data_IF_860069460014
#
_entry.id   IF_860069460014
#
_cell.length_a   1.000
_cell.length_b   1.000
_cell.length_c   1.000
_cell.angle_alpha   90.00
_cell.angle_beta   90.00
_cell.angle_gamma   90.00
#
_symmetry.space_group_name_H-M   'P 1'
#
loop_
_entity.id
_entity.type
_entity.pdbx_description
1 polymer ?
#
# COMPACT_ATOMS: atom_id res chain seq x y z
N UNK A 1 16.21 24.11 -20.76
CA UNK A 1 16.41 22.95 -20.47
C UNK A 1 16.74 22.21 -19.24
N UNK A 2 15.76 22.23 -17.86
CA UNK A 2 15.93 21.76 -16.80
C UNK A 2 16.06 20.42 -16.04
N UNK A 3 17.05 20.18 -15.97
CA UNK A 3 17.85 19.00 -15.48
C UNK A 3 17.27 18.32 -14.05
N UNK A 4 16.45 16.81 -14.67
CA UNK A 4 16.21 16.25 -13.92
C UNK A 4 16.76 14.61 -12.97
N UNK A 5 17.83 15.63 -12.69
CA UNK A 5 19.11 15.36 -12.36
C UNK A 5 18.99 14.76 -10.96
N UNK A 6 18.01 14.90 -9.51
CA UNK A 6 17.90 15.07 -8.66
C UNK A 6 17.75 13.35 -8.11
N UNK A 7 16.29 13.49 -8.55
CA UNK A 7 15.37 12.01 -8.08
C UNK A 7 16.01 11.32 -8.67
N UNK A 8 17.16 10.70 -9.76
CA UNK A 8 17.86 9.69 -9.99
C UNK A 8 18.60 9.14 -9.40
N UNK A 9 19.22 9.95 -8.22
CA UNK A 9 20.31 9.37 -7.44
C UNK A 9 20.07 8.56 -6.33
N UNK A 10 18.95 9.19 -5.41
CA UNK A 10 18.16 8.51 -4.47
C UNK A 10 17.74 7.03 -5.33
N UNK A 11 16.96 7.06 -6.19
CA UNK A 11 16.56 5.97 -6.76
C UNK A 11 17.34 4.97 -7.24
N UNK A 12 18.89 5.08 -7.27
CA UNK A 12 19.52 4.19 -7.82
C UNK A 12 20.16 3.90 -6.68
N UNK A 13 20.72 4.41 -5.19
CA UNK A 13 20.89 4.13 -4.19
C UNK A 13 19.70 3.13 -3.40
N UNK A 14 18.83 3.42 -3.44
CA UNK A 14 17.62 2.73 -2.83
C UNK A 14 17.40 0.97 -3.50
N UNK A 15 17.20 1.29 -4.86
CA UNK A 15 16.86 0.06 -5.66
C UNK A 15 18.69 -1.03 -5.45
N UNK A 16 19.78 -0.43 -5.19
CA UNK A 16 21.00 -1.03 -4.34
C UNK A 16 20.55 -1.71 -3.10
N UNK A 17 19.89 -0.75 -2.27
CA UNK A 17 19.35 -0.92 -1.00
C UNK A 17 18.36 -2.18 -0.79
N UNK A 18 17.66 -1.57 -1.57
CA UNK A 18 16.24 -2.92 -2.01
C UNK A 18 16.54 -4.68 -2.26
N UNK A 19 17.73 -4.73 -2.61
CA UNK A 19 18.85 -5.83 -2.77
C UNK A 19 19.40 -6.33 -1.63
N UNK A 20 19.84 -5.56 -0.78
CA UNK A 20 20.27 -5.94 0.32
C UNK A 20 19.15 -5.85 1.71
N UNK A 21 18.37 -5.73 1.69
CA UNK A 21 17.32 -6.16 3.28
C UNK A 21 16.80 -7.58 2.82
N UNK A 22 17.18 -8.57 2.51
CA UNK A 22 17.47 -9.89 3.37
C UNK A 22 17.70 -9.96 4.93
N UNK A 23 16.94 -10.86 5.62
CA UNK A 23 17.01 -11.23 7.01
C UNK A 23 18.91 -11.32 7.38
N UNK A 24 19.28 -11.14 8.46
CA UNK A 24 20.73 -10.78 8.11
C UNK A 24 21.18 -12.54 8.91
N UNK A 25 20.05 -12.87 9.25
CA UNK A 25 20.75 -14.47 9.48
C UNK A 25 20.50 -15.80 8.21
N UNK A 26 19.02 -15.50 6.95
CA UNK A 26 18.70 -16.52 6.24
C UNK A 26 19.13 -15.94 4.79
N UNK A 27 19.12 -14.51 4.73
CA UNK A 27 19.00 -14.19 3.65
C UNK A 27 17.61 -13.61 2.66
N UNK A 28 16.76 -13.76 3.67
CA UNK A 28 14.83 -13.95 3.45
C UNK A 28 15.10 -15.80 3.13
N UNK A 29 16.04 -16.92 2.72
CA UNK A 29 15.38 -18.05 2.54
C UNK A 29 15.31 -18.40 3.75
N UNK A 30 13.98 -18.82 4.51
CA UNK A 30 13.59 -19.41 5.56
C UNK A 30 14.37 -20.58 5.95
N UNK A 31 14.51 -21.57 4.89
CA UNK A 31 15.27 -22.94 4.56
C UNK A 31 17.01 -23.00 5.20
N UNK A 32 17.43 -21.65 5.26
CA UNK A 32 18.35 -21.10 5.33
C UNK A 32 18.68 -20.23 6.66
N UNK A 33 17.82 -20.16 7.62
CA UNK A 33 17.63 -19.81 8.94
C UNK A 33 18.16 -20.76 10.08
N UNK A 34 19.11 -20.49 10.32
CA UNK A 34 19.93 -21.26 11.68
C UNK A 34 19.09 -21.02 12.83
N UNK A 35 18.37 -20.03 13.00
CA UNK A 35 17.12 -20.00 14.51
C UNK A 35 16.55 -20.64 14.67
N UNK A 36 16.88 -21.56 15.44
CA UNK A 36 15.34 -22.48 16.22
C UNK A 36 13.82 -21.92 16.04
N UNK A 37 14.15 -20.29 16.12
CA UNK A 37 12.59 -20.10 16.26
C UNK A 37 12.91 -18.57 15.33
N UNK A 38 12.37 -18.50 14.48
CA UNK A 38 11.96 -16.85 13.56
C UNK A 38 11.39 -15.83 14.27
N UNK A 39 11.66 -14.74 14.56
CA UNK A 39 10.63 -13.69 15.67
C UNK A 39 9.55 -13.66 14.77
N UNK A 40 9.67 -13.17 13.25
CA UNK A 40 9.14 -12.46 13.08
C UNK A 40 7.77 -13.64 12.18
N UNK A 41 8.73 -15.17 12.54
CA UNK A 41 7.43 -16.11 11.76
C UNK A 41 6.75 -16.85 13.11
N UNK A 42 7.17 -16.52 14.56
CA UNK A 42 6.88 -17.32 15.54
C UNK A 42 5.44 -17.75 15.26
N UNK A 43 4.98 -16.28 15.27
CA UNK A 43 3.12 -16.27 15.45
C UNK A 43 2.35 -16.95 14.05
N UNK A 44 2.81 -16.54 13.22
CA UNK A 44 2.02 -17.07 11.99
C UNK A 44 2.60 -18.90 11.67
N UNK A 45 4.04 -19.38 12.24
CA UNK A 45 4.29 -20.18 11.57
C UNK A 45 3.49 -21.64 11.60
N UNK A 46 2.13 -21.54 12.40
CA UNK A 46 1.34 -22.81 12.31
C UNK A 46 0.02 -22.61 11.17
N UNK A 47 -0.16 -21.18 10.66
CA UNK A 47 -1.34 -20.64 9.78
C UNK A 47 -0.24 -20.87 8.55
N UNK A 48 0.89 -20.38 8.61
CA UNK A 48 1.64 -20.72 6.96
C UNK A 48 1.44 -22.21 6.92
N UNK A 49 1.78 -23.47 7.81
CA UNK A 49 1.67 -24.79 7.74
C UNK A 49 0.17 -25.07 6.83
N UNK A 50 -0.77 -24.35 7.68
CA UNK A 50 -1.75 -25.17 7.50
C UNK A 50 -2.23 -24.74 6.20
N UNK A 51 -1.94 -23.32 5.46
CA UNK A 51 -2.04 -22.99 4.19
C UNK A 51 -1.35 -23.78 3.34
N UNK A 52 -0.04 -24.06 3.38
CA UNK A 52 0.57 -24.70 2.68
C UNK A 52 0.40 -25.90 2.12
N UNK A 53 -0.76 -26.60 3.25
CA UNK A 53 -0.95 -28.09 2.56
C UNK A 53 -2.36 -27.99 1.61
N UNK A 54 -2.94 -26.77 1.19
CA UNK A 54 -4.51 -26.19 0.39
C UNK A 54 -3.75 -25.70 -0.36
N UNK A 55 -4.78 -26.06 -1.21
CA UNK A 55 -5.11 -24.88 -2.98
C UNK A 55 -5.60 -23.78 -2.44
N UNK A 56 -6.92 -24.26 -1.49
CA UNK A 56 -8.12 -23.03 -1.48
C UNK A 56 -7.82 -22.43 0.03
N UNK A 57 -7.81 -21.21 -0.06
CA UNK A 57 -8.02 -20.41 1.04
C UNK A 57 -9.34 -19.73 1.33
N UNK A 58 -9.88 -19.91 2.41
CA UNK A 58 -10.75 -18.97 2.95
C UNK A 58 -11.17 -18.50 4.22
N UNK A 59 -11.40 -16.92 3.97
CA UNK A 59 -11.21 -16.14 4.96
C UNK A 59 -11.72 -14.49 4.33
N UNK A 60 -11.67 -13.69 6.02
CA UNK A 60 -12.43 -12.39 5.68
C UNK A 60 -11.70 -11.59 5.12
N UNK A 61 -10.95 -11.19 4.14
CA UNK A 61 -9.86 -10.17 3.34
C UNK A 61 -10.56 -8.80 3.81
N UNK A 62 -9.35 -8.21 4.65
CA UNK A 62 -10.27 -6.40 4.90
C UNK A 62 -9.68 -5.26 3.15
N UNK A 63 -10.94 -5.93 2.90
CA UNK A 63 -10.86 -5.30 1.09
C UNK A 63 -9.38 -5.06 1.14
N UNK A 64 -8.34 -6.29 0.59
CA UNK A 64 -7.26 -5.49 0.10
C UNK A 64 -6.65 -6.65 -1.39
N UNK A 65 -6.18 -5.92 -1.85
CA UNK A 65 -5.71 -6.45 -3.21
C UNK A 65 -4.13 -5.69 -3.93
N UNK A 66 -3.43 -6.68 -4.64
CA UNK A 66 -2.15 -5.74 -4.61
C UNK A 66 -1.43 -6.33 -6.63
N UNK A 67 -1.28 -4.98 -6.75
CA UNK A 67 -1.23 -4.65 -8.43
C UNK A 67 0.75 -4.72 -8.21
N UNK A 68 1.03 -5.45 -9.19
CA UNK A 68 2.44 -5.36 -9.21
C UNK A 68 2.99 -4.46 -10.08
N UNK A 69 4.45 -3.72 -9.98
CA UNK A 69 4.56 -2.71 -11.27
C UNK A 69 5.36 -3.96 -11.94
N UNK A 70 5.94 -4.66 -11.53
CA UNK A 70 6.97 -5.57 -12.60
C UNK A 70 5.86 -6.38 -13.53
N UNK A 71 6.54 -6.47 -15.24
CA UNK A 71 5.90 -6.68 -16.43
C UNK A 71 5.35 -5.55 -17.18
N UNK A 72 5.36 -4.63 -16.58
CA UNK A 72 4.03 -3.93 -17.27
C UNK A 72 4.36 -3.15 -18.63
N UNK A 73 3.41 -3.12 -19.07
CA UNK A 73 1.90 -3.37 -19.00
C UNK A 73 1.22 -4.72 -18.42
N UNK A 74 1.88 -5.36 -18.67
CA UNK A 74 1.39 -6.68 -17.93
C UNK A 74 1.60 -6.73 -16.57
N UNK A 75 0.68 -6.87 -15.65
CA UNK A 75 1.28 -6.75 -14.43
C UNK A 75 0.33 -7.93 -14.01
N UNK A 76 0.88 -8.48 -12.27
CA UNK A 76 0.52 -9.23 -11.27
C UNK A 76 -0.74 -8.65 -10.37
N UNK A 77 -1.68 -9.21 -10.42
CA UNK A 77 -3.19 -8.21 -9.92
C UNK A 77 -3.15 -9.73 -9.15
N UNK A 78 -3.92 -9.38 -7.72
CA UNK A 78 -5.20 -10.19 -6.91
C UNK A 78 -4.78 -9.83 -5.93
N UNK A 79 -5.82 -10.63 -5.03
CA UNK A 79 -6.17 -10.46 -3.72
C UNK A 79 -5.72 -10.61 -2.97
N UNK A 80 -5.49 -9.99 -1.60
CA UNK A 80 -5.04 -10.41 -0.44
C UNK A 80 -5.85 -11.23 0.83
N UNK A 81 -5.88 -12.43 1.01
CA UNK A 81 -6.91 -13.05 1.82
C UNK A 81 -6.10 -13.99 2.80
N UNK A 82 -6.03 -13.30 4.12
CA UNK A 82 -6.31 -14.57 5.70
C UNK A 82 -6.54 -15.62 5.35
N UNK A 83 -6.11 -16.48 6.01
CA UNK A 83 -6.99 -17.72 6.49
C UNK A 83 -7.67 -17.50 7.57
N UNK A 84 -8.15 -16.84 7.55
CA UNK A 84 -9.38 -16.86 9.19
C UNK A 84 -10.59 -16.16 8.55
N UNK A 85 -11.51 -16.31 9.49
CA UNK A 85 -12.73 -15.59 9.77
C UNK A 85 -12.92 -14.56 10.82
N UNK A 86 -12.55 -13.54 11.22
CA UNK A 86 -12.40 -12.73 11.86
C UNK A 86 -12.55 -11.35 11.34
N UNK A 87 -13.15 -9.99 12.13
CA UNK A 87 -12.85 -8.76 11.92
C UNK A 87 -11.18 -8.97 11.36
N UNK A 88 -10.85 -8.29 10.38
CA UNK A 88 -9.25 -8.10 9.90
C UNK A 88 -9.48 -7.03 9.76
N UNK A 89 -9.95 -5.83 9.73
CA UNK A 89 -10.26 -4.25 9.17
C UNK A 89 -8.77 -4.03 9.90
N UNK A 90 -7.83 -4.34 11.16
CA UNK A 90 -7.01 -3.71 11.57
C UNK A 90 -5.42 -4.05 10.57
N UNK A 91 -5.88 -5.03 9.69
CA UNK A 91 -4.96 -5.29 8.80
C UNK A 91 -4.30 -4.63 7.89
N UNK A 92 -5.28 -3.42 7.53
CA UNK A 92 -5.24 -2.64 6.42
C UNK A 92 -5.32 -0.87 7.17
N UNK A 93 -5.14 -0.98 8.70
CA UNK A 93 -5.70 0.11 8.96
C UNK A 93 -4.13 0.72 9.57
N UNK A 94 -3.95 1.33 8.50
CA UNK A 94 -2.24 1.95 8.55
C UNK A 94 -2.41 2.91 9.75
N UNK A 95 -3.16 3.98 9.93
CA UNK A 95 -2.95 4.52 11.16
C UNK A 95 -2.81 3.91 12.33
N UNK A 96 -3.65 3.20 12.65
CA UNK A 96 -3.42 2.54 14.13
C UNK A 96 -1.81 1.63 14.17
N UNK A 97 -1.51 1.22 13.06
CA UNK A 97 0.23 0.38 12.97
C UNK A 97 1.29 0.88 13.78
N UNK A 98 1.63 2.05 13.78
CA UNK A 98 2.37 2.91 14.39
C UNK A 98 2.16 2.57 15.90
N UNK A 99 0.99 2.32 16.44
CA UNK A 99 0.74 1.94 18.31
C UNK A 99 1.15 0.49 18.37
N UNK A 100 0.96 -0.49 17.40
CA UNK A 100 1.38 -1.99 17.95
C UNK A 100 2.54 -2.58 17.44
N UNK A 101 2.76 -3.24 18.33
CA UNK A 101 4.73 -3.51 18.40
C UNK A 101 4.62 -4.82 16.75
N UNK A 102 6.01 -4.33 16.71
CA UNK A 102 6.70 -4.41 14.82
C UNK A 102 6.09 -5.88 14.93
N UNK A 103 6.28 -6.80 15.95
CA UNK A 103 6.11 -8.44 16.11
C UNK A 103 4.70 -8.42 15.16
N UNK A 104 3.98 -7.79 15.86
CA UNK A 104 2.47 -8.36 15.40
C UNK A 104 2.15 -7.40 14.39
N UNK A 105 2.45 -6.49 13.54
CA UNK A 105 2.23 -5.74 12.60
C UNK A 105 3.06 -6.69 11.30
N UNK A 106 3.80 -7.35 11.76
CA UNK A 106 4.96 -8.01 10.38
C UNK A 106 4.02 -9.62 10.48
N UNK A 107 3.51 -10.11 11.69
CA UNK A 107 2.75 -11.25 11.85
C UNK A 107 1.66 -11.26 11.14
N UNK A 108 0.86 -9.86 11.23
CA UNK A 108 -0.85 -9.57 10.34
C UNK A 108 -0.39 -9.67 8.99
N UNK A 109 0.99 -8.60 8.33
CA UNK A 109 1.26 -8.68 6.80
C UNK A 109 2.09 -10.27 6.37
N UNK A 110 2.07 -10.94 7.44
CA UNK A 110 2.58 -12.27 6.92
C UNK A 110 1.78 -13.62 6.73
N UNK A 111 0.83 -13.03 7.42
CA UNK A 111 -0.73 -14.11 7.66
C UNK A 111 -1.52 -13.69 6.04
N UNK A 112 -1.24 -12.59 5.15
CA UNK A 112 -2.29 -12.32 4.23
C UNK A 112 -1.89 -13.19 3.33
N UNK A 113 -2.64 -14.42 2.64
CA UNK A 113 -2.07 -15.25 1.70
C UNK A 113 -2.64 -14.28 0.01
N UNK A 114 -1.58 -14.03 -0.51
CA UNK A 114 -1.13 -13.04 -1.64
C UNK A 114 -1.69 -14.25 -3.27
N UNK A 115 -2.70 -14.26 -4.09
CA UNK A 115 -3.05 -14.78 -4.94
C UNK A 115 -2.52 -13.46 -5.47
N UNK A 116 -2.11 -14.06 -6.84
CA UNK A 116 -1.08 -13.19 -8.68
C UNK A 116 -1.66 -14.08 -9.80
N UNK A 117 -2.33 -13.19 -10.39
CA UNK A 117 -2.41 -13.58 -11.90
C UNK A 117 -2.02 -12.25 -13.00
N UNK A 118 -1.51 -12.61 -14.16
CA UNK A 118 -0.94 -11.56 -15.06
C UNK A 118 -2.20 -11.10 -15.75
N UNK A 119 -2.12 -9.70 -16.04
CA UNK A 119 -3.42 -8.95 -16.51
C UNK A 119 -2.93 -7.71 -17.11
N UNK A 120 -3.62 -7.68 -18.07
CA UNK A 120 -3.29 -6.73 -19.19
C UNK A 120 -3.86 -5.35 -18.37
N UNK A 121 -2.84 -4.09 -17.99
CA UNK A 121 -3.77 -2.69 -17.63
C UNK A 121 -5.06 -2.70 -17.95
N UNK A 122 -4.90 -2.63 -19.49
CA UNK A 122 -5.98 -2.20 -19.96
C UNK A 122 -7.74 -3.07 -19.90
N UNK A 123 -7.42 -4.34 -19.06
CA UNK A 123 -8.49 -5.01 -19.04
C UNK A 123 -9.81 -4.23 -17.53
N UNK A 124 -8.93 -3.83 -16.85
CA UNK A 124 -9.83 -3.17 -16.05
C UNK A 124 -10.80 -2.43 -17.09
N UNK A 125 -10.81 -2.13 -17.58
CA UNK A 125 -12.43 -1.75 -18.55
C UNK A 125 -13.40 -2.82 -18.34
N UNK A 126 -13.08 -3.46 -19.06
CA UNK A 126 -13.62 -4.74 -19.77
C UNK A 126 -13.13 -6.26 -18.86
N UNK A 127 -13.69 -6.46 -17.42
CA UNK A 127 -13.20 -6.73 -16.55
C UNK A 127 -13.35 -8.35 -16.68
N UNK A 128 -12.18 -9.38 -16.82
CA UNK A 128 -12.37 -10.76 -16.26
C UNK A 128 -13.14 -10.94 -15.44
N UNK A 129 -13.83 -12.23 -15.07
CA UNK A 129 -14.46 -12.77 -14.05
C UNK A 129 -13.85 -12.10 -12.80
N UNK A 130 -12.42 -12.80 -13.14
CA UNK A 130 -11.76 -13.04 -12.01
C UNK A 130 -11.17 -11.23 -11.50
N UNK A 131 -11.43 -10.46 -12.12
CA UNK A 131 -10.67 -9.24 -11.87
C UNK A 131 -11.97 -8.33 -11.42
N UNK A 132 -12.65 -8.36 -11.77
CA UNK A 132 -14.50 -8.00 -11.49
C UNK A 132 -14.58 -7.72 -10.28
N UNK A 133 -14.29 -9.42 -9.62
CA UNK A 133 -14.32 -10.20 -8.22
C UNK A 133 -13.47 -9.12 -7.27
N UNK A 134 -12.33 -9.15 -7.61
CA UNK A 134 -11.01 -8.31 -7.19
C UNK A 134 -11.33 -6.53 -7.51
N UNK A 135 -11.70 -5.79 -8.09
CA UNK A 135 -12.88 -4.58 -8.61
C UNK A 135 -13.62 -4.64 -7.26
N UNK A 136 -14.63 -5.18 -7.28
CA UNK A 136 -15.59 -5.20 -6.52
C UNK A 136 -15.14 -5.59 -4.85
N UNK A 137 -14.42 -6.65 -4.66
CA UNK A 137 -13.63 -6.75 -3.42
C UNK A 137 -13.32 -5.28 -2.90
N UNK A 138 -12.12 -4.38 -4.05
CA UNK A 138 -11.82 -3.57 -4.17
C UNK A 138 -12.79 -1.89 -3.71
N UNK A 139 -14.04 -2.27 -3.66
CA UNK A 139 -14.67 -1.25 -3.52
C UNK A 139 -15.44 -1.34 -1.97
N UNK A 140 -15.40 -2.78 -1.22
CA UNK A 140 -15.78 -3.47 0.00
C UNK A 140 -14.91 -2.01 0.70
N UNK A 141 -15.94 -1.65 1.98
CA UNK A 141 -15.72 -0.63 3.24
C UNK A 141 -14.48 -1.72 4.42
N UNK A 142 -15.58 -2.57 4.72
CA UNK A 142 -15.49 -3.87 5.97
C UNK A 142 -15.02 -5.22 5.26
N UNK A 143 -14.16 -6.03 6.25
CA UNK A 143 -13.92 -7.33 5.68
C UNK A 143 -14.58 -7.82 5.21
N UNK A 144 -14.32 -8.67 4.14
CA UNK A 144 -15.56 -9.33 3.18
C UNK A 144 -14.87 -10.86 3.09
N UNK A 145 -16.22 -12.20 3.57
CA UNK A 145 -15.68 -13.26 2.95
C UNK A 145 -15.22 -14.07 1.05
N UNK A 146 -13.83 -14.03 1.34
CA UNK A 146 -13.10 -14.87 0.19
C UNK A 146 -12.72 -16.24 -0.16
N UNK A 147 -13.51 -16.47 -0.77
CA UNK A 147 -12.81 -18.01 -1.29
C UNK A 147 -11.98 -17.82 -2.57
N UNK A 148 -10.85 -17.99 -2.33
CA UNK A 148 -9.28 -18.26 -2.85
C UNK A 148 -9.19 -19.11 -3.69
N UNK A 149 -9.32 -19.97 -5.08
CA UNK A 149 -8.50 -21.44 -5.39
C UNK A 149 -7.16 -20.49 -5.76
N UNK A 150 -6.21 -21.62 -6.00
CA UNK A 150 -4.58 -21.44 -6.59
C UNK A 150 -4.80 -22.50 -7.07
N UNK A 151 -4.01 -22.58 -8.04
CA UNK A 151 -3.44 -23.79 -9.55
C UNK A 151 -2.52 -24.34 -8.29
N UNK A 152 -2.15 -24.25 -7.45
CA UNK A 152 -1.13 -25.13 -6.69
C UNK A 152 -1.60 -24.61 -5.38
N UNK A 153 -0.60 -25.29 -4.29
CA UNK A 153 -0.22 -24.89 -3.24
C UNK A 153 0.47 -23.74 -2.89
N UNK A 154 0.21 -22.71 -2.04
CA UNK A 154 1.01 -21.18 -1.90
C UNK A 154 2.52 -21.23 -1.68
N UNK A 155 3.54 -20.93 -2.36
CA UNK A 155 4.80 -20.78 -1.69
C UNK A 155 5.19 -19.46 -0.52
N UNK A 156 5.56 -20.09 -0.05
CA UNK A 156 6.01 -19.81 1.43
C UNK A 156 7.24 -18.97 1.32
N UNK A 157 7.29 -17.36 0.60
CA UNK A 157 8.58 -16.87 0.53
C UNK A 157 7.71 -15.22 0.94
N UNK A 158 8.14 -15.24 2.32
CA UNK A 158 8.02 -13.59 2.85
C UNK A 158 9.04 -12.55 2.13
N UNK A 159 8.86 -11.87 1.31
CA UNK A 159 9.29 -10.68 0.61
C UNK A 159 9.39 -9.54 1.77
N UNK A 160 10.42 -9.20 2.26
CA UNK A 160 10.69 -8.01 2.71
C UNK A 160 11.51 -7.02 1.82
N UNK A 161 11.05 -6.29 1.20
CA UNK A 161 11.07 -5.29 0.30
C UNK A 161 10.84 -3.61 0.94
N UNK A 162 11.81 -2.86 0.37
CA UNK A 162 11.78 -1.71 0.91
C UNK A 162 10.54 -0.59 0.52
N UNK A 163 9.71 -1.00 -0.29
CA UNK A 163 8.71 -0.26 -1.30
C UNK A 163 7.18 -0.99 -1.07
N UNK A 164 7.17 -2.37 -0.43
CA UNK A 164 6.08 -3.49 -0.34
C UNK A 164 5.97 -3.69 1.48
N UNK A 165 4.91 -3.61 1.79
CA UNK A 165 4.23 -4.27 2.89
C UNK A 165 4.88 -5.79 3.13
N UNK A 166 5.29 -6.17 3.79
CA UNK A 166 5.57 -7.73 3.76
C UNK A 166 4.51 -8.91 3.41
N UNK A 167 4.48 -9.50 2.36
CA UNK A 167 3.17 -10.27 2.26
C UNK A 167 3.68 -12.02 2.69
N UNK A 168 2.62 -12.34 2.95
CA UNK A 168 2.53 -13.78 3.21
C UNK A 168 2.73 -15.18 2.26
N UNK A 169 2.10 -16.11 2.17
CA UNK A 169 2.60 -17.24 0.81
C UNK A 169 1.60 -16.63 -0.18
N UNK A 170 1.96 -16.85 -1.30
CA UNK A 170 1.86 -16.37 -2.58
C UNK A 170 1.62 -17.65 -3.36
N UNK A 171 0.26 -17.65 -4.57
CA UNK A 171 0.17 -18.74 -5.52
C UNK A 171 -0.63 -18.13 -6.52
N UNK A 172 -0.69 -18.54 -7.76
CA UNK A 172 -1.30 -18.30 -9.09
C UNK A 172 -2.91 -18.55 -8.78
N UNK A 173 -3.31 -17.29 -8.91
CA UNK A 173 -4.97 -17.54 -8.74
C UNK A 173 -5.77 -18.25 -9.70
N UNK A 174 -6.36 -18.90 -9.70
CA UNK A 174 -7.53 -19.91 -10.45
C UNK A 174 -8.97 -18.85 -11.18
N UNK A 175 -9.32 -19.20 -9.04
CA UNK A 175 -10.54 -18.29 -9.03
C UNK A 175 -10.72 -17.43 -7.56
N UNK A 176 -11.27 -16.36 -7.84
CA UNK A 176 -11.81 -15.61 -6.74
C UNK A 176 -13.21 -15.92 -6.72
N UNK A 177 -14.11 -15.77 -5.34
CA UNK A 177 -15.70 -15.69 -5.11
C UNK A 177 -15.49 -15.46 -3.58
N UNK A 178 -16.58 -14.07 -3.58
CA UNK A 178 -17.48 -13.38 -2.45
C UNK A 178 -18.44 -14.08 -1.98
N UNK A 179 -17.82 -14.54 -0.85
CA UNK A 179 -18.96 -15.41 -0.09
C UNK A 179 -20.27 -14.90 0.46
N UNK A 180 -19.67 -13.37 0.56
CA UNK A 180 -20.89 -12.38 0.49
C UNK A 180 -20.95 -11.24 -0.12
N UNK A 181 -21.72 -10.47 0.21
CA UNK A 181 -22.36 -9.05 -0.46
C UNK A 181 -21.60 -7.99 0.20
N UNK A 182 -20.24 -7.46 -0.67
CA UNK A 182 -19.67 -6.51 0.29
C UNK A 182 -20.35 -4.92 0.37
N UNK A 183 -20.27 -4.74 1.63
CA UNK A 183 -20.79 -3.34 2.13
C UNK A 183 -19.94 -2.35 1.33
N UNK A 184 -20.62 -1.56 0.70
CA UNK A 184 -19.61 -0.53 -0.33
C UNK A 184 -20.46 0.66 -0.13
N UNK A 185 -19.72 1.29 0.22
CA UNK A 185 -20.24 3.10 0.32
C UNK A 185 -21.24 3.86 -0.59
N UNK A 186 -22.03 4.53 -0.49
CA UNK A 186 -22.76 4.59 -1.47
C UNK A 186 -22.20 6.17 -2.27
N UNK A 187 -20.97 6.58 -1.91
CA UNK A 187 -20.35 7.23 -2.78
C UNK A 187 -19.27 7.12 -3.18
N UNK A 188 -18.69 5.89 -2.95
CA UNK A 188 -17.82 4.97 -3.22
C UNK A 188 -18.78 4.44 -4.96
N UNK A 189 -19.37 3.98 -4.84
CA UNK A 189 -20.19 2.75 -5.78
C UNK A 189 -20.77 4.28 -6.69
N UNK A 190 -21.31 5.33 -6.17
CA UNK A 190 -21.55 6.22 -7.22
C UNK A 190 -20.43 6.95 -7.64
N UNK A 191 -19.20 7.44 -7.56
CA UNK A 191 -17.83 7.60 -8.05
C UNK A 191 -17.09 6.68 -9.00
N UNK A 192 -16.93 5.16 -8.65
CA UNK A 192 -17.01 4.66 -9.43
C UNK A 192 -17.72 4.31 -10.78
N UNK A 193 -18.92 4.21 -10.58
CA UNK A 193 -19.89 4.37 -11.45
C UNK A 193 -20.16 5.44 -12.56
N UNK A 194 -19.65 6.50 -12.53
CA UNK A 194 -19.45 7.65 -13.38
C UNK A 194 -18.13 7.54 -14.25
N UNK A 195 -18.58 7.12 -15.27
CA UNK A 195 -17.52 6.90 -16.34
C UNK A 195 -16.71 8.40 -17.08
N UNK A 196 -17.21 9.11 -16.48
CA UNK A 196 -16.65 10.40 -17.12
C UNK A 196 -16.49 11.52 -15.89
N UNK A 197 -16.32 11.12 -15.02
CA UNK A 197 -15.67 11.62 -14.18
C UNK A 197 -13.78 11.50 -14.41
N UNK A 198 -13.18 12.28 -14.44
CA UNK A 198 -11.57 13.06 -14.28
C UNK A 198 -11.13 11.79 -12.71
N UNK A 199 -9.86 11.48 -12.82
CA UNK A 199 -9.91 10.63 -11.91
C UNK A 199 -9.40 11.81 -10.49
N UNK A 200 -8.33 12.23 -11.10
CA UNK A 200 -8.07 13.67 -10.12
C UNK A 200 -9.50 14.25 -9.06
N UNK A 201 -10.47 14.51 -10.09
CA UNK A 201 -11.78 14.83 -9.55
C UNK A 201 -12.20 13.66 -8.84
N UNK A 202 -12.25 12.44 -9.00
CA UNK A 202 -12.69 11.63 -8.70
C UNK A 202 -12.00 11.35 -7.07
N UNK A 203 -10.79 11.06 -7.28
CA UNK A 203 -10.08 11.41 -5.98
C UNK A 203 -10.27 11.89 -4.93
N UNK A 204 -10.25 13.70 -5.59
CA UNK A 204 -10.94 14.92 -4.23
C UNK A 204 -12.25 14.37 -3.84
N UNK A 205 -13.14 14.24 -4.57
CA UNK A 205 -14.46 14.19 -3.67
C UNK A 205 -14.57 12.58 -3.13
N UNK A 206 -13.89 12.05 -3.48
CA UNK A 206 -14.01 10.41 -2.18
C UNK A 206 -13.66 11.03 -0.89
N UNK A 207 -12.16 12.29 -1.33
CA UNK A 207 -11.36 12.26 0.19
C UNK A 207 -12.24 12.82 1.22
N UNK A 208 -12.78 14.27 0.42
CA UNK A 208 -13.71 15.17 0.79
C UNK A 208 -15.34 14.63 1.75
N UNK A 209 -15.80 13.65 0.81
CA UNK A 209 -16.75 12.82 1.70
C UNK A 209 -16.13 11.68 2.32
N UNK A 210 -15.11 12.04 3.21
CA UNK A 210 -14.31 10.99 4.51
C UNK A 210 -14.05 10.10 4.09
N UNK A 211 -13.80 9.24 3.07
CA UNK A 211 -13.17 7.91 2.64
C UNK A 211 -11.82 8.01 2.26
N UNK A 212 -11.45 7.21 3.41
CA UNK A 212 -9.80 6.62 3.79
C UNK A 212 -8.67 6.76 2.36
N UNK A 213 -7.41 7.44 2.37
CA UNK A 213 -6.67 7.78 1.55
C UNK A 213 -6.28 6.29 0.81
N UNK A 214 -6.21 4.92 1.83
CA UNK A 214 -6.38 4.15 1.19
C UNK A 214 -7.09 3.28 0.30
N UNK A 215 -8.64 3.06 0.96
CA UNK A 215 -9.41 2.86 0.09
C UNK A 215 -9.31 3.46 -1.22
N UNK A 216 -9.43 4.74 -1.65
CA UNK A 216 -8.96 5.61 -2.97
C UNK A 216 -7.71 5.06 -3.79
N UNK A 217 -6.39 4.57 -2.74
CA UNK A 217 -4.91 4.18 -3.91
C UNK A 217 -6.16 3.03 -4.11
N UNK A 218 -6.75 2.32 -3.65
CA UNK A 218 -7.02 0.81 -3.78
C UNK A 218 -8.28 0.58 -4.67
N UNK A 219 -8.94 2.21 -5.14
CA UNK A 219 -10.02 2.65 -6.24
C UNK A 219 -8.85 2.58 -7.44
N UNK A 220 -8.02 3.51 -7.16
CA UNK A 220 -6.78 3.56 -8.07
C UNK A 220 -6.22 2.60 -9.12
N UNK A 221 -6.01 2.02 -8.06
CA UNK A 221 -5.18 0.89 -8.27
C UNK A 221 -5.67 -0.38 -9.37
N UNK A 222 -7.16 -0.64 -8.98
CA UNK A 222 -7.81 -1.30 -9.25
C UNK A 222 -8.67 -0.96 -10.77
N UNK A 223 -8.00 0.11 -11.58
CA UNK A 223 -8.46 1.16 -12.43
C UNK A 223 -10.07 1.65 -12.28
N UNK A 224 -10.60 1.64 -11.31
CA UNK A 224 -11.92 2.24 -10.81
C UNK A 224 -12.21 3.34 -10.91
N UNK A 225 -10.87 4.60 -11.05
CA UNK A 225 -11.80 5.88 -11.07
C UNK A 225 -11.09 6.35 -12.38
N UNK A 226 -11.83 7.33 -12.83
CA UNK A 226 -11.34 8.36 -14.13
C UNK A 226 -12.37 7.90 -15.22
N UNK A 227 -11.87 8.59 -16.63
CA UNK A 227 -13.03 8.10 -17.73
C UNK A 227 -12.71 7.06 -18.53
N UNK A 228 -13.64 6.30 -18.56
CA UNK A 228 -13.79 5.05 -19.18
C UNK A 228 -12.41 4.41 -19.99
N UNK A 229 -12.63 5.78 -21.21
CA UNK A 229 -11.34 5.13 -22.12
C UNK A 229 -9.80 5.11 -21.23
N UNK A 230 -9.82 5.58 -20.32
CA UNK A 230 -8.39 5.95 -19.93
C UNK A 230 -8.33 4.64 -18.36
N UNK A 231 -9.63 4.48 -17.98
CA UNK A 231 -9.38 3.81 -16.57
C UNK A 231 -8.17 2.32 -17.01
N UNK A 232 -7.01 2.21 -16.08
CA UNK A 232 -6.32 1.43 -16.34
C UNK A 232 -5.76 0.41 -14.89
N UNK A 233 -5.35 -0.38 -14.78
CA UNK A 233 -4.71 -1.35 -13.65
C UNK A 233 -3.54 -0.39 -13.35
N UNK A 234 -3.56 0.15 -12.25
CA UNK A 234 -1.91 1.00 -11.74
C UNK A 234 -1.63 0.55 -10.83
N UNK A 235 -0.06 0.30 -10.80
CA UNK A 235 0.94 -0.60 -9.83
C UNK A 235 0.49 0.23 -8.54
N UNK A 236 -0.09 -0.31 -7.23
CA UNK A 236 -0.27 -0.37 -5.92
C UNK A 236 1.05 1.04 -5.43
N UNK A 237 1.81 0.96 -5.91
CA UNK A 237 2.92 1.83 -5.64
C UNK A 237 2.89 3.42 -6.07
N UNK A 238 2.45 3.05 -7.23
CA UNK A 238 2.02 4.32 -8.14
C UNK A 238 0.61 4.96 -7.50
N UNK A 239 0.12 4.02 -7.39
CA UNK A 239 -1.54 4.20 -6.87
C UNK A 239 -1.27 5.38 -5.81
N UNK A 240 -0.27 4.55 -4.87
CA UNK A 240 0.03 5.75 -3.46
C UNK A 240 0.20 7.32 -3.85
N UNK A 241 1.55 7.15 -4.43
CA UNK A 241 2.31 8.57 -5.03
C UNK A 241 1.04 9.34 -5.90
N UNK A 242 0.18 8.91 -6.45
CA UNK A 242 -0.80 9.41 -7.43
C UNK A 242 -1.83 10.03 -6.73
N UNK A 243 -2.44 9.56 -5.57
CA UNK A 243 -2.83 9.86 -4.71
C UNK A 243 -2.65 10.91 -3.85
N UNK A 244 -1.71 10.95 -2.95
CA UNK A 244 -1.23 11.43 -2.29
C UNK A 244 -0.58 12.56 -2.74
N UNK A 245 -0.26 12.65 -3.92
CA UNK A 245 -0.01 13.97 -4.84
C UNK A 245 -1.03 14.60 -5.39
N UNK A 246 -2.16 14.38 -5.80
CA UNK A 246 -3.54 15.13 -6.20
C UNK A 246 -3.71 15.53 -4.78
N UNK A 247 -4.44 14.70 -3.84
CA UNK A 247 -5.04 15.55 -2.70
C UNK A 247 -3.89 16.60 -1.72
N UNK A 248 -2.96 16.30 -1.68
CA UNK A 248 -1.96 17.31 -1.61
C UNK A 248 -1.62 18.69 -1.78
N UNK A 249 -1.81 18.61 -3.46
CA UNK A 249 -1.78 19.30 -4.53
C UNK A 249 -3.11 20.90 -3.96
N UNK A 250 -4.21 20.02 -3.19
CA UNK A 250 -5.33 20.71 -3.33
C UNK A 250 -5.33 21.20 -1.69
N UNK A 251 -4.97 20.75 -1.09
CA UNK A 251 -4.79 20.91 0.61
C UNK A 251 -3.81 21.95 0.34
N UNK A 252 -2.70 21.94 -0.26
CA UNK A 252 -1.32 23.18 -0.35
C UNK A 252 -2.02 24.20 -0.88
N UNK A 253 -2.85 24.51 -1.73
CA UNK A 253 -3.82 25.43 -1.59
C UNK A 253 -4.90 26.08 -1.05
N UNK A 254 -5.30 25.35 0.05
CA UNK A 254 -6.07 25.74 0.78
C UNK A 254 -5.43 26.17 1.82
N UNK A 255 -4.05 25.32 2.39
CA UNK A 255 -3.43 26.12 3.14
C UNK A 255 -3.00 27.48 3.08
N UNK A 256 -2.53 28.25 1.66
CA UNK A 256 -2.35 29.20 1.33
C UNK A 256 -3.63 30.53 1.76
N UNK A 257 -4.22 29.94 2.79
CA UNK A 257 -5.61 30.66 2.70
C UNK A 257 -5.87 30.62 4.42
N UNK A 258 -4.60 29.89 5.34
CA UNK A 258 -4.87 30.10 6.58
C UNK A 258 -3.94 31.26 7.09
N UNK A 259 -3.99 31.74 8.61
CA UNK A 259 -3.09 32.88 8.95
C UNK A 259 -1.79 32.27 9.33
N UNK A 260 -0.62 32.93 9.05
CA UNK A 260 0.72 33.03 9.35
C UNK A 260 1.06 32.30 10.73
N UNK A 261 1.74 31.08 10.73
CA UNK A 261 2.21 30.60 12.35
C UNK A 261 3.17 31.95 12.36
N UNK A 262 2.81 32.12 14.18
CA UNK A 262 3.76 33.77 14.82
C UNK A 262 4.77 32.84 15.31
N UNK A 263 5.01 31.88 15.50
CA UNK A 263 6.22 30.90 16.92
C UNK A 263 6.48 29.61 15.94
N UNK A 264 7.78 29.60 16.62
CA UNK A 264 8.80 27.91 16.14
C UNK A 264 7.55 27.35 16.75
N UNK A 265 6.91 26.10 16.07
CA UNK A 265 6.42 24.84 16.96
C UNK A 265 7.23 23.66 16.21
N UNK A 266 7.77 22.55 16.98
CA UNK A 266 8.45 21.63 16.72
C UNK A 266 7.36 20.31 17.53
N UNK A 267 7.21 19.53 16.48
CA UNK A 267 6.98 18.35 16.32
C UNK A 267 7.76 16.94 16.20
N UNK A 268 7.12 15.93 17.30
CA UNK A 268 8.10 14.90 16.99
C UNK A 268 7.24 13.37 16.96
N UNK A 269 7.67 12.42 16.32
CA UNK A 269 6.67 11.49 16.12
C UNK A 269 8.16 10.23 16.15
N UNK A 270 8.36 9.07 16.64
CA UNK A 270 8.90 7.81 16.72
C UNK A 270 8.07 6.54 17.21
N UNK A 271 8.04 5.45 15.79
CA UNK A 271 7.86 4.65 16.33
C UNK A 271 8.61 3.48 15.32
N UNK A 272 8.71 2.12 15.22
CA UNK A 272 9.17 1.23 14.50
C UNK A 272 10.75 1.62 13.70
N UNK A 273 11.32 2.09 15.38
CA UNK A 273 12.38 2.46 14.41
C UNK A 273 12.83 3.78 13.40
N UNK A 274 11.82 4.90 13.81
CA UNK A 274 12.02 5.93 12.51
C UNK A 274 11.65 6.81 13.35
N UNK A 275 12.04 7.71 13.64
CA UNK A 275 11.89 9.13 14.25
C UNK A 275 11.49 10.22 12.76
N UNK A 276 10.53 10.69 13.27
CA UNK A 276 10.04 12.04 12.49
C UNK A 276 10.01 13.77 13.24
N UNK A 277 10.82 14.45 12.76
CA UNK A 277 10.46 15.35 13.19
C UNK A 277 10.15 16.59 12.23
N UNK A 278 9.47 17.76 12.15
CA UNK A 278 9.06 18.47 11.86
C UNK A 278 9.04 20.21 12.82
N UNK A 279 9.76 21.07 11.75
CA UNK A 279 9.71 22.05 12.40
C UNK A 279 9.24 23.00 11.59
N UNK A 280 8.34 23.84 12.44
CA UNK A 280 6.98 24.77 11.45
C UNK A 280 7.67 26.13 11.39
N UNK A 281 8.17 26.97 10.80
CA UNK A 281 8.88 28.19 10.93
C UNK A 281 7.66 29.15 10.75
N UNK A 282 7.64 30.46 11.83
CA UNK A 282 6.86 32.05 11.39
C UNK A 282 6.86 32.50 9.94
N UNK A 283 5.38 32.68 9.36
CA UNK A 283 5.85 33.55 8.48
C UNK A 283 4.73 32.57 7.48
N UNK A 284 4.68 32.42 6.10
CA UNK A 284 3.50 31.51 5.19
C UNK A 284 4.49 30.23 5.55
N UNK A 285 3.35 29.10 4.98
CA UNK A 285 3.43 27.59 5.28
C UNK A 285 4.86 27.17 4.90
N UNK A 286 5.39 27.51 5.76
CA UNK A 286 7.02 26.76 5.81
C UNK A 286 7.41 25.73 6.65
N UNK A 287 8.28 24.90 6.15
CA UNK A 287 8.46 23.93 7.23
C UNK A 287 10.17 23.10 6.83
N UNK A 288 10.42 22.45 7.93
CA UNK A 288 11.80 21.53 7.72
C UNK A 288 11.31 20.14 8.61
N UNK A 289 11.54 19.19 7.94
CA UNK A 289 11.11 17.48 7.74
C UNK A 289 12.31 17.14 8.06
N UNK A 290 12.56 16.29 9.28
CA UNK A 290 13.47 14.73 9.14
C UNK A 290 13.10 13.89 9.33
N UNK A 291 13.54 12.84 8.86
CA UNK A 291 13.22 11.51 9.15
C UNK A 291 14.27 10.55 9.11
N UNK A 292 14.38 9.87 10.25
CA UNK A 292 15.30 9.09 10.23
C UNK A 292 15.41 7.74 11.60
N UNK A 293 15.87 7.08 10.22
CA UNK A 293 15.93 5.62 10.12
C UNK A 293 17.26 4.64 11.45
N UNK A 294 16.39 4.55 12.34
CA UNK A 294 17.45 3.60 13.32
C UNK A 294 17.73 2.34 13.04
N UNK A 295 18.93 1.69 11.82
CA UNK A 295 19.18 0.36 11.25
C UNK A 295 19.87 0.07 12.19
N UNK A 296 20.15 -1.18 12.35
CA UNK A 296 21.29 -2.36 13.05
C UNK A 296 22.46 -1.85 12.77
N UNK A 297 22.76 -0.69 13.30
CA UNK A 297 24.63 -1.00 12.46
C UNK A 297 24.56 0.34 12.02
N UNK A 298 23.33 1.46 11.98
CA UNK A 298 23.70 2.73 11.26
C UNK A 298 22.31 3.54 11.35
N UNK A 299 22.39 4.70 11.00
CA UNK A 299 21.22 5.76 10.73
C UNK A 299 21.21 6.14 9.25
N UNK A 300 20.13 6.16 9.09
CA UNK A 300 19.49 6.72 7.44
C UNK A 300 19.00 8.54 7.76
N UNK A 301 19.31 9.31 7.60
CA UNK A 301 18.62 10.61 7.56
C UNK A 301 17.94 11.00 6.10
N UNK A 302 16.74 11.46 6.15
CA UNK A 302 16.29 12.05 4.79
C UNK A 302 15.59 13.42 4.91
N UNK A 303 16.07 14.21 4.82
CA UNK A 303 15.13 15.78 4.98
C UNK A 303 14.65 16.36 4.09
N UNK A 304 13.43 17.00 4.27
CA UNK A 304 12.78 17.87 3.31
C UNK A 304 11.91 18.96 3.76
N UNK A 305 12.14 20.14 2.70
CA UNK A 305 11.91 21.55 3.19
C UNK A 305 11.15 22.47 2.39
N UNK A 306 9.93 23.09 2.59
CA UNK A 306 9.60 24.25 1.86
C UNK A 306 9.95 25.64 2.93
N UNK A 307 10.68 26.14 2.00
CA UNK A 307 11.74 27.52 2.51
C UNK A 307 11.02 28.25 1.19
N UNK A 308 11.46 30.02 2.36
CA UNK A 308 11.27 31.15 0.98
C UNK A 308 11.82 30.97 -0.02
N UNK A 309 11.41 31.16 -1.32
CA UNK A 309 12.74 31.42 -2.57
C UNK A 309 12.72 30.19 -3.54
N UNK A 310 12.59 28.89 -2.26
CA UNK A 310 12.53 27.82 -3.24
C UNK A 310 11.93 27.59 -4.31
N UNK A 311 12.40 27.14 -5.37
CA UNK A 311 11.29 27.10 -6.34
C UNK A 311 10.37 25.78 -6.21
N UNK A 312 9.25 26.22 -6.19
CA UNK A 312 8.30 24.76 -5.79
C UNK A 312 8.49 23.56 -6.32
N UNK A 313 8.81 22.65 -5.85
CA UNK A 313 9.57 21.62 -6.07
C UNK A 313 8.87 20.37 -6.13
N UNK A 314 7.50 20.92 -5.82
CA UNK A 314 6.09 19.85 -6.24
C UNK A 314 5.45 20.20 -7.56
N UNK A 315 5.43 19.69 -8.43
CA UNK A 315 4.48 20.15 -9.91
C UNK A 315 2.81 19.88 -9.93
#
# INVERSE_FOLDING_TARGET
MVQLKLYRFAGRGELREERRVPCPVCGGDFKKCRLEICPYLKDVRELLRKVQGSKTIFGSSPPSALIGSWGYPRVLAGPLVPPIQADTSLMEDYGSWLDLPLQKLVSMRLSMVRGKKPVRVEDARNPSRLLATIQELGMAYTPTDVELELDKEPVIRPGFKLRYAPTGPSGTVVKAILAENPTIPRVVDKIVSDIDLKASQAIYELYRSGIGERHIVRLLSLGLLGLKRWRRLVPTEWSITAVDDQIGRRLRNELKEYDWINTYELYQYEAHYNRVTVLLIPGPWMFEVFEVWYRGGGMKIYHDSELPGDPDRYP
#
